data_IF_984713879088
#
_entry.id   IF_984713879088
#
_cell.length_a   1.000
_cell.length_b   1.000
_cell.length_c   1.000
_cell.angle_alpha   90.00
_cell.angle_beta   90.00
_cell.angle_gamma   90.00
#
_symmetry.space_group_name_H-M   'P 1'
#
loop_
_entity.id
_entity.type
_entity.pdbx_description
1 polymer ?
#
# COMPACT_ATOMS: atom_id res chain seq x y z
N UNK A 1 2.37 -8.55 22.04
CA UNK A 1 1.85 -6.95 21.33
C UNK A 1 3.35 -6.64 20.57
N UNK A 2 3.40 -6.29 19.32
CA UNK A 2 4.89 -6.08 18.66
C UNK A 2 5.17 -4.34 19.26
N UNK A 3 6.52 -4.67 19.51
CA UNK A 3 7.05 -3.08 20.04
C UNK A 3 7.42 -2.33 18.88
N UNK A 4 7.09 -1.30 18.97
CA UNK A 4 7.11 -0.08 17.54
C UNK A 4 8.52 0.43 18.63
N UNK A 5 9.62 1.02 17.92
CA UNK A 5 10.61 1.65 18.37
C UNK A 5 10.39 2.80 18.20
N UNK A 6 10.46 3.06 16.80
CA UNK A 6 10.51 4.31 16.14
C UNK A 6 9.75 3.99 15.09
N UNK A 7 8.60 5.20 14.56
CA UNK A 7 7.89 4.96 13.47
C UNK A 7 7.50 6.52 13.01
N UNK A 8 7.43 6.62 11.77
CA UNK A 8 6.51 7.75 11.03
C UNK A 8 5.28 7.91 10.73
N UNK A 9 4.30 8.48 10.76
CA UNK A 9 2.88 8.56 10.27
C UNK A 9 2.86 9.35 9.05
N UNK A 10 2.33 8.45 8.14
CA UNK A 10 1.88 9.63 6.72
C UNK A 10 0.41 9.26 6.50
N UNK A 11 0.20 11.07 6.39
CA UNK A 11 -1.49 10.86 6.27
C UNK A 11 -1.87 10.70 4.62
N UNK A 12 -3.04 9.98 4.73
CA UNK A 12 -3.04 9.24 3.29
C UNK A 12 -3.96 10.41 2.85
N UNK A 13 -5.04 10.91 3.52
CA UNK A 13 -6.18 11.70 3.17
C UNK A 13 -5.55 13.22 3.85
N UNK A 14 -6.53 14.24 3.29
CA UNK A 14 -6.49 15.94 3.54
C UNK A 14 -7.07 15.73 5.28
N UNK A 15 -8.13 14.75 5.75
CA UNK A 15 -8.30 14.70 6.86
C UNK A 15 -8.02 13.60 8.24
N UNK A 16 -6.60 13.44 7.34
CA UNK A 16 -5.99 12.20 7.84
C UNK A 16 -6.07 11.13 8.58
N UNK A 17 -7.82 10.59 8.12
CA UNK A 17 -8.42 9.70 8.34
C UNK A 17 -7.68 8.26 8.01
N UNK A 18 -7.29 8.58 7.17
CA UNK A 18 -6.50 7.23 6.69
C UNK A 18 -4.75 7.65 6.94
N UNK A 19 -3.77 6.28 7.31
CA UNK A 19 -2.65 7.03 7.34
C UNK A 19 -1.62 5.50 6.88
N UNK A 20 -0.26 6.02 6.58
CA UNK A 20 0.46 4.79 6.04
C UNK A 20 1.71 4.96 7.44
N UNK A 21 1.56 4.25 8.10
CA UNK A 21 3.07 3.93 9.27
C UNK A 21 4.01 2.77 9.52
N UNK A 22 5.36 4.08 9.10
CA UNK A 22 6.20 2.68 8.44
C UNK A 22 7.04 2.89 9.68
N UNK A 23 7.58 1.80 10.31
CA UNK A 23 8.40 2.06 11.45
C UNK A 23 9.23 0.91 11.56
N UNK A 24 10.21 1.07 12.37
CA UNK A 24 11.37 -0.07 12.90
C UNK A 24 10.62 -0.79 14.56
N UNK A 25 10.56 -2.57 14.70
CA UNK A 25 10.17 -2.96 15.51
C UNK A 25 10.55 -3.82 16.16
N UNK A 26 10.20 -4.68 16.83
CA UNK A 26 10.83 -6.05 17.65
C UNK A 26 9.73 -6.47 17.21
N UNK A 27 9.39 -7.68 16.44
CA UNK A 27 8.53 -8.80 16.38
C UNK A 27 7.99 -9.41 17.53
N UNK A 28 7.32 -10.29 17.86
CA UNK A 28 7.36 -10.90 18.77
C UNK A 28 7.83 -12.09 19.59
N UNK A 29 8.20 -12.30 17.96
CA UNK A 29 8.68 -14.28 17.57
C UNK A 29 10.30 -13.67 17.50
N UNK A 30 10.84 -12.48 17.42
CA UNK A 30 12.11 -12.62 16.70
C UNK A 30 13.01 -11.43 17.35
N UNK A 31 14.24 -12.24 17.46
CA UNK A 31 15.54 -12.11 18.00
C UNK A 31 16.01 -10.46 17.62
N UNK A 32 15.49 -9.91 16.49
CA UNK A 32 15.90 -9.50 15.69
C UNK A 32 15.05 -7.76 15.13
N UNK A 33 15.34 -7.19 14.63
CA UNK A 33 15.00 -5.69 14.54
C UNK A 33 14.22 -5.69 12.57
N UNK A 34 12.46 -5.50 12.81
CA UNK A 34 12.32 -5.61 11.27
C UNK A 34 11.33 -4.06 11.06
N UNK A 35 11.49 -3.79 9.56
CA UNK A 35 10.36 -2.72 9.46
C UNK A 35 9.01 -3.07 9.56
N UNK A 36 8.18 -2.22 9.66
CA UNK A 36 6.87 -2.45 9.88
C UNK A 36 6.38 -1.82 8.57
N UNK A 37 5.15 -2.14 7.87
CA UNK A 37 4.54 -1.00 6.69
C UNK A 37 2.90 -1.50 7.36
N UNK A 38 2.36 0.11 7.97
CA UNK A 38 1.01 -0.86 8.57
C UNK A 38 -0.19 0.36 7.72
N UNK A 39 -1.13 0.00 7.56
CA UNK A 39 -2.01 0.66 6.31
C UNK A 39 -2.73 1.21 7.28
N UNK A 40 -3.65 2.08 7.99
CA UNK A 40 -4.43 1.98 9.20
C UNK A 40 -5.53 3.06 8.88
N UNK A 41 -6.56 3.50 10.20
CA UNK A 41 -7.83 4.92 9.54
C UNK A 41 -7.77 4.81 11.47
N UNK A 42 -8.09 6.22 11.39
CA UNK A 42 -8.44 6.49 12.68
C UNK A 42 -9.67 6.01 13.63
N UNK A 43 -10.15 4.92 12.87
CA UNK A 43 -11.40 4.11 13.68
C UNK A 43 -10.05 2.69 13.88
N UNK A 44 -9.16 2.81 14.29
CA UNK A 44 -8.10 1.33 14.61
C UNK A 44 -8.17 0.53 14.16
N UNK A 45 -9.02 0.31 12.37
CA UNK A 45 -8.41 -0.29 11.59
C UNK A 45 -7.26 -0.41 10.95
N UNK A 46 -6.31 -1.71 11.31
CA UNK A 46 -4.83 -1.56 10.74
C UNK A 46 -4.78 -2.53 10.15
N UNK A 47 -4.14 -2.92 8.82
CA UNK A 47 -3.59 -3.94 8.11
C UNK A 47 -1.73 -3.93 8.20
N UNK A 48 -1.20 -4.80 8.71
CA UNK A 48 0.15 -5.02 8.63
C UNK A 48 0.67 -5.23 7.09
N UNK A 49 1.54 -5.00 6.44
CA UNK A 49 1.93 -5.00 5.42
C UNK A 49 3.28 -6.01 5.50
N UNK A 50 3.15 -7.15 4.72
CA UNK A 50 4.86 -7.74 4.65
C UNK A 50 5.24 -7.16 3.11
N UNK A 51 6.50 -7.29 3.45
CA UNK A 51 7.75 -6.97 2.14
C UNK A 51 6.79 -7.39 0.86
N UNK A 52 6.40 -8.26 0.61
CA UNK A 52 5.80 -9.02 -0.93
C UNK A 52 4.64 -7.86 -0.89
N UNK A 53 3.44 -8.06 -0.05
CA UNK A 53 2.46 -7.35 -0.41
C UNK A 53 2.68 -6.09 -0.90
N UNK A 54 3.72 -4.93 0.05
CA UNK A 54 3.89 -3.73 -0.50
C UNK A 54 4.58 -3.74 -1.19
N UNK A 55 5.06 -4.34 -2.12
CA UNK A 55 6.06 -4.70 -3.38
C UNK A 55 4.82 -4.17 -4.11
N UNK A 56 3.92 -5.96 -4.38
CA UNK A 56 3.22 -5.58 -5.14
C UNK A 56 1.81 -4.83 -5.22
N UNK A 57 1.77 -4.06 -4.69
CA UNK A 57 1.06 -2.61 -4.03
C UNK A 57 1.72 -1.65 -5.07
N UNK A 58 3.02 -1.86 -4.77
CA UNK A 58 3.62 -0.70 -5.77
C UNK A 58 4.03 -0.77 -7.42
N UNK A 59 4.13 -2.01 -7.58
CA UNK A 59 4.20 -2.64 -8.67
C UNK A 59 2.98 -2.95 -9.67
N UNK A 60 1.83 -2.97 -8.71
CA UNK A 60 0.26 -2.59 -9.35
C UNK A 60 0.05 -1.25 -9.27
N UNK A 61 0.61 -0.50 -9.00
CA UNK A 61 -0.02 1.33 -9.22
C UNK A 61 -0.80 1.37 -9.75
N UNK A 62 -0.20 1.33 -11.36
CA UNK A 62 -0.30 2.31 -12.56
C UNK A 62 -1.60 1.08 -13.06
N UNK A 63 -1.84 0.13 -12.69
CA UNK A 63 -3.44 -0.72 -13.14
C UNK A 63 -4.27 -0.26 -12.03
N UNK A 64 -3.81 -0.41 -10.70
CA UNK A 64 -4.80 0.18 -9.73
C UNK A 64 -6.02 1.84 -9.98
N UNK A 65 -4.73 2.52 -10.57
CA UNK A 65 -4.76 4.12 -10.03
C UNK A 65 -5.61 3.93 -12.14
N UNK A 66 -4.91 3.62 -12.92
CA UNK A 66 -6.00 3.48 -14.16
C UNK A 66 -7.28 2.59 -14.28
N UNK A 67 -7.42 1.43 -13.26
CA UNK A 67 -8.86 1.06 -12.93
C UNK A 67 -9.42 1.80 -12.40
N UNK A 68 -9.26 2.65 -11.22
CA UNK A 68 -9.81 3.49 -10.41
C UNK A 68 -10.60 4.70 -11.20
N UNK A 69 -9.84 5.28 -11.79
CA UNK A 69 -10.51 6.00 -12.99
C UNK A 69 -11.36 6.01 -13.64
N UNK A 70 -11.18 4.69 -14.29
CA UNK A 70 -12.75 4.20 -14.91
C UNK A 70 -13.47 3.66 -14.77
N UNK A 71 -13.51 3.42 -13.10
CA UNK A 71 -14.53 2.74 -12.51
C UNK A 71 -16.06 3.05 -12.84
N UNK A 72 -16.20 4.95 -13.28
CA UNK A 72 -17.10 4.69 -13.55
C UNK A 72 -17.83 4.62 -14.76
N UNK A 73 -17.37 3.63 -16.00
CA UNK A 73 -17.57 3.27 -17.05
C UNK A 73 -18.77 2.00 -16.98
N UNK A 74 -19.50 1.71 -17.69
CA UNK A 74 -20.59 0.54 -18.29
C UNK A 74 -19.59 -0.93 -17.49
N UNK A 75 -18.71 -0.71 -17.51
CA UNK A 75 -18.03 -2.45 -16.95
C UNK A 75 -18.25 -2.51 -15.92
N UNK A 76 -18.36 -3.48 -15.49
CA UNK A 76 -18.39 -4.31 -13.87
C UNK A 76 -17.64 -3.94 -13.15
N UNK A 77 -17.52 -4.17 -11.84
CA UNK A 77 -16.12 -4.33 -10.96
C UNK A 77 -15.14 -5.14 -11.55
N UNK A 78 -13.77 -4.75 -11.95
CA UNK A 78 -12.68 -5.17 -12.26
C UNK A 78 -12.30 -6.26 -11.45
N UNK A 79 -11.31 -7.37 -11.86
CA UNK A 79 -11.20 -9.14 -10.80
C UNK A 79 -10.59 -8.16 -10.25
N UNK A 80 -10.69 -8.78 -8.82
CA UNK A 80 -9.79 -8.79 -7.54
C UNK A 80 -8.26 -9.46 -7.95
N UNK A 81 -7.11 -8.62 -7.48
CA UNK A 81 -5.93 -8.78 -7.92
C UNK A 81 -5.37 -9.48 -6.62
N UNK A 82 -4.44 -10.74 -6.57
CA UNK A 82 -3.98 -11.12 -5.40
C UNK A 82 -2.48 -10.67 -4.94
N UNK A 83 -1.92 -10.32 -4.21
CA UNK A 83 -0.40 -9.66 -3.86
C UNK A 83 0.10 -10.44 -2.69
N UNK A 84 0.33 -11.71 -2.48
CA UNK A 84 0.40 -12.11 -1.27
C UNK A 84 -0.53 -12.50 -0.89
N UNK A 85 -0.82 -12.69 0.53
CA UNK A 85 -1.94 -12.55 1.62
C UNK A 85 -2.69 -11.60 1.50
N UNK A 86 -2.84 -10.68 0.21
CA UNK A 86 -3.28 -9.54 -0.10
C UNK A 86 -3.92 -9.77 -0.75
N UNK A 87 -5.42 -9.44 -0.95
CA UNK A 87 -6.21 -9.24 -1.90
C UNK A 87 -7.16 -8.08 -1.74
N UNK A 88 -6.96 -6.95 -3.24
CA UNK A 88 -7.00 -6.24 -3.60
C UNK A 88 -8.39 -6.10 -4.60
N UNK A 89 -9.40 -5.70 -3.93
CA UNK A 89 -10.76 -5.74 -4.89
C UNK A 89 -11.41 -4.55 -5.14
N UNK A 90 -12.28 -4.21 -6.19
CA UNK A 90 -12.35 -2.69 -7.13
C UNK A 90 -13.82 -2.69 -6.12
N UNK A 91 -14.41 -1.60 -5.61
CA UNK A 91 -15.50 -1.94 -5.12
C UNK A 91 -16.23 -0.10 -5.53
N UNK A 92 -17.06 0.04 -5.18
CA UNK A 92 -17.76 1.53 -5.46
C UNK A 92 -18.66 1.65 -3.95
N UNK A 93 -18.47 2.99 -3.65
CA UNK A 93 -19.38 3.34 -1.99
C UNK A 93 -19.78 4.73 -2.69
N UNK A 94 -20.85 4.89 -2.28
CA UNK A 94 -21.72 6.74 -2.59
C UNK A 94 -21.32 6.97 -4.21
N UNK A 95 -21.59 5.80 -5.18
CA UNK A 95 -20.81 6.39 -6.47
C UNK A 95 -19.53 6.54 -6.78
N UNK A 96 -18.59 6.89 -5.74
CA UNK A 96 -16.55 6.69 -6.10
C UNK A 96 -16.26 5.37 -5.66
N UNK A 97 -15.33 5.34 -6.61
CA UNK A 97 -14.75 4.24 -7.02
C UNK A 97 -13.68 4.31 -5.60
N UNK A 98 -13.16 3.13 -4.78
CA UNK A 98 -13.09 2.59 -3.65
C UNK A 98 -12.32 1.39 -4.26
N UNK A 99 -11.02 1.21 -3.45
CA UNK A 99 -9.61 -0.62 -3.56
C UNK A 99 -10.69 -0.57 -1.91
N UNK A 100 -10.80 -2.49 -1.89
CA UNK A 100 -10.87 -2.67 -0.11
C UNK A 100 -9.32 -3.78 0.04
N UNK A 101 -8.38 -3.64 0.88
CA UNK A 101 -7.59 -4.07 1.03
C UNK A 101 -7.94 -5.31 2.05
N UNK A 102 -7.69 -6.79 1.80
CA UNK A 102 -8.33 -7.51 2.62
C UNK A 102 -7.14 -8.27 3.00
N UNK A 103 -6.73 -8.80 3.70
CA UNK A 103 -5.12 -9.48 4.89
C UNK A 103 -6.35 -10.66 5.45
N UNK A 104 -5.57 -11.56 5.73
CA UNK A 104 -6.24 -12.87 6.85
C UNK A 104 -6.15 -12.07 8.55
N UNK A 105 -5.37 -11.22 8.65
CA UNK A 105 -5.41 -10.08 9.87
C UNK A 105 -6.35 -8.79 9.87
N UNK A 106 -6.89 -8.80 8.92
CA UNK A 106 -7.76 -7.18 8.61
C UNK A 106 -8.26 -6.48 7.88
N UNK A 107 -8.98 -5.82 7.16
CA UNK A 107 -9.59 -5.17 6.25
C UNK A 107 -9.91 -3.66 6.20
N UNK A 108 -8.91 -3.00 4.96
CA UNK A 108 -9.11 -1.17 4.99
C UNK A 108 -9.61 -1.10 3.75
N UNK A 109 -10.56 -0.33 3.56
CA UNK A 109 -10.98 0.78 2.61
C UNK A 109 -10.40 1.70 2.32
N UNK A 110 -9.63 2.05 0.70
CA UNK A 110 -9.55 3.35 0.72
C UNK A 110 -9.95 3.99 -0.81
N UNK A 111 -10.29 5.18 -0.84
CA UNK A 111 -10.85 5.91 -2.01
C UNK A 111 -9.74 6.02 -3.32
N UNK A 112 -10.10 6.37 -4.30
CA UNK A 112 -9.73 6.95 -5.59
C UNK A 112 -8.51 7.93 -5.29
N UNK A 113 -9.36 8.74 -4.78
CA UNK A 113 -8.58 10.40 -4.12
C UNK A 113 -7.21 9.81 -3.00
N UNK A 114 -6.89 8.49 -1.94
CA UNK A 114 -6.22 8.25 -1.27
C UNK A 114 -5.62 7.26 -1.64
N UNK A 115 -5.69 6.74 -3.00
CA UNK A 115 -4.83 5.46 -3.75
C UNK A 115 -3.38 6.66 -4.24
N UNK A 116 -4.00 7.98 -4.46
CA UNK A 116 -2.61 8.82 -5.05
C UNK A 116 -1.09 9.12 -3.79
N UNK A 117 -1.44 9.12 -3.25
CA UNK A 117 -0.89 9.64 -1.95
C UNK A 117 0.08 7.97 -1.25
N UNK A 118 -0.36 7.42 -0.95
CA UNK A 118 0.25 5.99 -0.64
C UNK A 118 1.70 5.57 -1.58
N UNK A 119 1.09 5.53 -2.99
CA UNK A 119 1.99 5.46 -3.80
C UNK A 119 3.12 6.21 -4.37
N UNK A 120 2.66 7.52 -4.20
CA UNK A 120 3.80 9.02 -3.91
C UNK A 120 4.58 8.59 -3.38
N UNK A 121 4.36 8.64 -1.85
CA UNK A 121 5.20 7.44 -0.71
C UNK A 121 6.20 6.68 -0.93
N UNK A 122 5.56 5.49 -1.60
CA UNK A 122 6.07 4.46 -2.30
C UNK A 122 7.53 4.76 -2.98
N UNK A 123 7.19 5.32 -4.10
CA UNK A 123 8.23 6.00 -4.92
C UNK A 123 9.06 6.74 -4.22
N UNK A 124 9.06 7.63 -3.06
CA UNK A 124 10.17 8.33 -2.03
C UNK A 124 10.92 7.39 -1.39
N UNK A 125 10.38 5.95 -1.25
CA UNK A 125 11.10 5.59 0.27
C UNK A 125 11.41 4.08 -0.28
N UNK A 126 11.71 3.91 -1.93
CA UNK A 126 12.74 2.87 -2.41
C UNK A 126 13.92 2.92 -1.99
N UNK A 127 14.46 1.88 -1.44
CA UNK A 127 15.87 1.98 -1.15
C UNK A 127 16.91 2.07 -2.02
N UNK A 128 17.77 3.14 -1.62
CA UNK A 128 18.69 3.35 -2.67
C UNK A 128 19.99 2.59 -3.32
N UNK A 129 19.83 1.18 -2.77
CA UNK A 129 20.80 0.30 -3.55
C UNK A 129 19.74 -0.07 -4.62
N UNK A 130 18.74 0.08 -4.83
CA UNK A 130 17.77 -0.45 -6.52
C UNK A 130 18.11 0.47 -8.00
N UNK A 131 18.27 1.73 -6.96
CA UNK A 131 18.29 2.89 -8.27
C UNK A 131 19.83 2.74 -8.61
N UNK A 132 20.71 2.12 -8.15
CA UNK A 132 21.86 1.81 -8.85
C UNK A 132 21.63 0.66 -9.43
N UNK A 133 21.01 0.36 -9.44
CA UNK A 133 21.12 -1.53 -10.34
C UNK A 133 19.99 -0.81 -11.43
N UNK A 134 19.26 -0.21 -11.33
CA UNK A 134 18.33 0.48 -12.77
C UNK A 134 18.83 1.23 -13.50
N UNK A 135 20.40 2.09 -13.03
CA UNK A 135 21.02 3.19 -13.73
C UNK A 135 22.15 2.06 -14.29
N UNK A 136 22.08 1.04 -14.14
CA UNK A 136 23.31 -0.22 -14.71
C UNK A 136 22.21 -0.68 -15.86
N UNK A 137 21.44 -1.05 -15.57
CA UNK A 137 20.60 -1.67 -16.62
C UNK A 137 20.02 -0.70 -17.74
N UNK A 138 20.44 0.61 -17.58
CA UNK A 138 19.83 1.68 -19.11
C UNK A 138 21.17 1.79 -19.50
N UNK A 139 22.03 1.46 -18.67
CA UNK A 139 23.62 1.97 -19.47
C UNK A 139 24.27 0.90 -20.41
N UNK A 140 23.32 -0.04 -20.07
CA UNK A 140 23.78 -1.38 -20.88
C UNK A 140 23.23 -1.93 -21.92
N UNK A 141 22.23 -0.64 -21.65
CA UNK A 141 20.89 -0.75 -23.00
C UNK A 141 20.99 0.19 -24.48
N UNK A 142 21.57 0.92 -23.56
CA UNK A 142 22.33 1.93 -25.06
C UNK A 142 23.19 1.27 -25.86
#
# INVERSE_FOLDING_TARGET
RRMRILSRRYNLTRTSYKFLEIGIGIPPAANAVAVHNVLGDTTGKEILLTPEMWNGLVDSRAIICDTLARANGEHGPPPSMQLGDLTVRFATINSQPTIRLDTPSGRLTLSASTCALPIRIAAALRPARDRHDDRRRRTRRG
#
